data_IF_009239325075
#
_entry.id   IF_009239325075
#
_cell.length_a   1.000
_cell.length_b   1.000
_cell.length_c   1.000
_cell.angle_alpha   90.00
_cell.angle_beta   90.00
_cell.angle_gamma   90.00
#
_symmetry.space_group_name_H-M   'P 1'
#
loop_
_entity.id
_entity.type
_entity.pdbx_description
1 polymer ?
#
# COMPACT_ATOMS: atom_id res chain seq x y z
N UNK A 1 48.51 25.57 -45.27
CA UNK A 1 47.68 26.24 -46.44
C UNK A 1 46.62 25.27 -46.79
N UNK A 2 45.24 25.45 -47.18
CA UNK A 2 44.04 24.32 -47.37
C UNK A 2 43.20 23.53 -46.41
N UNK A 3 42.52 24.44 -46.02
CA UNK A 3 41.29 23.90 -45.45
C UNK A 3 40.34 23.43 -46.48
N UNK A 4 39.50 22.84 -46.03
CA UNK A 4 38.46 22.18 -46.26
C UNK A 4 37.54 21.08 -45.79
N UNK A 5 36.34 21.25 -45.07
CA UNK A 5 35.58 20.71 -44.27
C UNK A 5 34.60 20.28 -45.82
N UNK A 6 33.92 19.14 -45.54
CA UNK A 6 32.72 18.57 -46.46
C UNK A 6 31.89 18.24 -45.17
N UNK A 7 30.71 18.52 -45.74
CA UNK A 7 29.15 18.63 -44.90
C UNK A 7 28.16 17.51 -45.08
N UNK A 8 27.73 17.14 -43.94
CA UNK A 8 26.42 15.84 -43.93
C UNK A 8 25.36 15.99 -45.22
N UNK A 9 25.32 15.08 -45.73
CA UNK A 9 23.68 14.33 -46.27
C UNK A 9 23.13 13.03 -45.32
N UNK A 10 22.51 13.01 -44.78
CA UNK A 10 21.42 12.12 -44.15
C UNK A 10 19.99 12.29 -45.09
N UNK A 11 20.34 11.41 -45.63
CA UNK A 11 18.95 11.05 -46.69
C UNK A 11 17.76 9.90 -46.07
N UNK A 12 17.15 10.76 -45.47
CA UNK A 12 15.50 10.18 -44.55
C UNK A 12 14.74 9.62 -45.68
N UNK A 13 14.52 8.20 -45.85
CA UNK A 13 13.89 7.44 -46.99
C UNK A 13 12.46 7.18 -46.42
N UNK A 14 11.27 7.93 -46.24
CA UNK A 14 10.09 8.06 -45.94
C UNK A 14 9.46 7.32 -46.91
N UNK A 15 8.98 6.19 -46.79
CA UNK A 15 7.77 5.03 -47.59
C UNK A 15 6.42 4.83 -46.69
N UNK A 16 5.47 5.65 -47.05
CA UNK A 16 4.43 5.16 -46.82
C UNK A 16 3.70 3.83 -46.85
N UNK A 17 2.67 4.07 -46.15
CA UNK A 17 1.51 2.47 -45.78
C UNK A 17 1.28 1.98 -47.08
N UNK A 18 0.55 1.39 -47.30
CA UNK A 18 0.06 0.45 -48.16
C UNK A 18 -0.92 0.29 -47.18
N UNK A 19 -2.43 0.55 -47.35
CA UNK A 19 -3.20 0.08 -46.94
C UNK A 19 -4.49 -1.48 -47.48
N UNK A 20 -4.47 -1.83 -46.18
CA UNK A 20 -5.69 -3.53 -46.37
C UNK A 20 -6.97 -2.88 -46.23
N UNK A 21 -7.84 -2.12 -47.21
CA UNK A 21 -8.80 -2.42 -46.61
C UNK A 21 -9.98 -4.02 -46.75
N UNK A 22 -10.27 -4.51 -45.95
CA UNK A 22 -11.13 -5.47 -45.43
C UNK A 22 -11.79 -5.74 -43.85
N UNK A 23 -12.44 -4.97 -43.59
CA UNK A 23 -13.32 -5.76 -41.99
C UNK A 23 -14.01 -6.68 -42.23
N UNK A 24 -12.85 -7.68 -41.48
CA UNK A 24 -13.76 -8.82 -40.88
C UNK A 24 -15.50 -7.86 -39.91
N UNK A 25 -16.21 -8.26 -40.19
CA UNK A 25 -17.58 -8.59 -39.46
C UNK A 25 -17.36 -9.26 -38.38
N UNK A 26 -17.42 -8.16 -36.97
CA UNK A 26 -17.25 -9.05 -36.25
C UNK A 26 -18.49 -9.58 -35.47
N UNK A 27 -18.78 -10.87 -34.99
CA UNK A 27 -20.09 -11.24 -34.77
C UNK A 27 -20.30 -10.77 -33.56
N UNK A 28 -21.59 -10.31 -33.26
CA UNK A 28 -22.01 -10.48 -31.85
C UNK A 28 -21.57 -10.92 -30.56
N UNK A 29 -21.37 -10.29 -29.43
CA UNK A 29 -21.78 -10.89 -28.17
C UNK A 29 -22.35 -9.65 -27.23
N UNK A 30 -23.97 -9.57 -27.37
CA UNK A 30 -24.34 -9.15 -26.00
C UNK A 30 -23.36 -10.02 -24.93
N UNK A 31 -22.54 -9.03 -24.35
CA UNK A 31 -22.50 -9.64 -22.79
C UNK A 31 -21.80 -7.98 -22.55
N UNK A 32 -22.60 -7.12 -21.61
CA UNK A 32 -22.49 -5.76 -21.43
C UNK A 32 -21.18 -5.47 -20.53
N UNK A 33 -20.07 -5.72 -20.95
CA UNK A 33 -18.86 -5.67 -20.65
C UNK A 33 -18.90 -4.10 -19.82
N UNK A 34 -18.53 -3.79 -18.57
CA UNK A 34 -18.88 -2.41 -18.39
C UNK A 34 -17.23 -2.00 -19.16
N UNK A 35 -17.57 -1.33 -20.10
CA UNK A 35 -16.69 -0.25 -20.32
C UNK A 35 -16.33 0.78 -19.62
N UNK A 36 -15.01 0.78 -19.38
CA UNK A 36 -14.34 1.89 -18.45
C UNK A 36 -14.04 2.95 -19.51
N UNK A 37 -15.08 3.98 -18.99
CA UNK A 37 -14.48 5.17 -19.99
C UNK A 37 -13.07 5.80 -19.34
N UNK A 38 -11.65 5.35 -20.64
CA UNK A 38 -10.90 5.79 -20.16
C UNK A 38 -10.54 7.30 -20.08
N UNK A 39 -11.64 8.30 -20.35
CA UNK A 39 -11.48 9.55 -20.49
C UNK A 39 -11.60 10.40 -19.45
N UNK A 40 -12.10 9.46 -18.03
CA UNK A 40 -12.07 9.39 -16.46
C UNK A 40 -11.25 9.88 -15.92
N UNK A 41 -9.71 9.24 -16.34
CA UNK A 41 -8.36 9.24 -15.54
C UNK A 41 -7.63 10.56 -16.74
N UNK A 42 -6.86 11.42 -15.15
CA UNK A 42 -6.26 12.10 -15.87
C UNK A 42 -4.97 11.87 -17.05
N UNK A 43 -4.46 12.19 -18.15
CA UNK A 43 -3.77 11.89 -18.86
C UNK A 43 -2.29 12.06 -18.89
N UNK A 44 -1.82 11.59 -18.94
CA UNK A 44 0.11 11.64 -18.94
C UNK A 44 0.35 11.87 -20.80
N UNK A 45 1.33 12.73 -21.05
CA UNK A 45 1.60 12.68 -22.19
C UNK A 45 2.92 11.68 -22.79
N UNK A 46 3.33 10.77 -21.49
CA UNK A 46 4.04 9.52 -22.08
C UNK A 46 3.17 8.50 -22.54
N UNK A 47 1.92 8.22 -22.22
CA UNK A 47 1.00 7.39 -22.64
C UNK A 47 0.62 7.59 -24.42
N UNK A 48 0.80 8.57 -24.78
CA UNK A 48 0.44 8.53 -26.07
C UNK A 48 1.70 8.51 -26.99
N UNK A 49 2.81 8.12 -26.41
CA UNK A 49 3.96 7.98 -26.93
C UNK A 49 3.96 6.18 -27.69
N UNK A 50 4.71 6.72 -28.85
CA UNK A 50 5.11 5.14 -29.25
C UNK A 50 6.05 4.83 -28.63
N UNK A 51 6.78 3.19 -28.75
CA UNK A 51 7.58 2.78 -27.60
C UNK A 51 9.01 3.12 -28.24
N UNK A 52 9.51 3.64 -29.13
CA UNK A 52 10.63 4.23 -29.90
C UNK A 52 10.65 5.69 -29.07
N UNK A 53 9.68 6.78 -29.27
CA UNK A 53 9.27 7.83 -28.70
C UNK A 53 9.88 7.93 -26.94
N UNK A 54 9.00 6.73 -26.38
CA UNK A 54 9.05 6.81 -25.46
C UNK A 54 10.54 6.33 -24.71
N UNK A 55 10.92 5.43 -25.23
CA UNK A 55 12.52 4.97 -25.09
C UNK A 55 13.63 6.11 -24.79
N UNK A 56 13.39 7.01 -26.07
CA UNK A 56 13.95 8.53 -26.54
C UNK A 56 14.00 9.58 -25.52
N UNK A 57 12.32 9.62 -24.94
CA UNK A 57 12.15 10.71 -24.30
C UNK A 57 12.42 9.86 -22.37
N UNK A 58 12.23 8.66 -21.72
CA UNK A 58 12.89 8.39 -20.80
C UNK A 58 14.35 8.72 -21.08
N UNK A 59 15.28 8.50 -21.67
CA UNK A 59 16.52 8.51 -21.72
C UNK A 59 16.91 10.15 -21.98
N UNK A 60 16.66 10.81 -22.04
CA UNK A 60 16.57 12.32 -22.84
C UNK A 60 16.30 13.20 -21.25
N UNK A 61 14.65 12.42 -20.82
CA UNK A 61 14.27 13.13 -18.98
C UNK A 61 15.41 12.70 -18.29
N UNK A 62 15.95 11.69 -18.35
CA UNK A 62 16.44 10.71 -17.14
C UNK A 62 17.77 11.86 -16.78
N UNK A 63 18.32 11.72 -18.19
CA UNK A 63 19.89 12.52 -18.41
C UNK A 63 19.53 13.93 -18.22
N UNK A 64 18.61 14.71 -18.06
CA UNK A 64 18.32 16.15 -18.06
C UNK A 64 18.02 16.45 -16.31
N UNK A 65 17.58 15.56 -16.15
CA UNK A 65 16.91 15.46 -14.30
C UNK A 65 17.65 15.63 -13.36
N UNK A 66 18.54 14.15 -13.91
CA UNK A 66 19.32 13.13 -12.85
C UNK A 66 18.01 12.18 -12.52
N UNK A 67 18.90 11.09 -11.86
CA UNK A 67 18.47 9.97 -11.07
C UNK A 67 16.76 9.83 -10.49
N UNK A 68 17.35 10.78 -9.18
CA UNK A 68 16.48 11.13 -8.00
C UNK A 68 15.28 12.17 -8.37
N UNK A 69 15.11 13.23 -9.11
CA UNK A 69 14.15 13.95 -9.71
C UNK A 69 13.59 13.29 -10.95
N UNK A 70 14.14 12.60 -11.47
CA UNK A 70 13.37 11.39 -12.51
C UNK A 70 12.91 10.26 -12.06
N UNK A 71 12.75 9.83 -10.55
CA UNK A 71 12.40 8.88 -9.87
C UNK A 71 11.39 9.56 -9.23
N UNK A 72 11.62 10.79 -8.35
CA UNK A 72 10.33 11.29 -8.01
C UNK A 72 9.06 11.66 -9.12
N UNK A 73 9.22 12.17 -10.46
CA UNK A 73 8.54 12.51 -11.42
C UNK A 73 7.54 11.60 -11.78
N UNK A 74 8.60 10.04 -12.03
CA UNK A 74 7.79 8.78 -12.28
C UNK A 74 7.08 8.47 -10.97
N UNK A 75 7.54 8.52 -9.77
CA UNK A 75 6.86 7.80 -8.99
C UNK A 75 5.69 8.40 -8.62
N UNK A 76 5.70 9.75 -8.86
CA UNK A 76 4.23 10.75 -8.66
C UNK A 76 3.68 10.69 -9.88
N UNK A 77 3.98 9.93 -10.98
CA UNK A 77 2.81 10.11 -11.89
C UNK A 77 2.11 8.43 -11.78
N UNK A 78 2.96 8.08 -11.29
CA UNK A 78 2.50 6.29 -10.99
C UNK A 78 1.32 6.53 -10.16
N UNK A 79 2.01 7.17 -8.93
CA UNK A 79 0.82 7.34 -7.70
C UNK A 79 -0.20 8.24 -7.77
N UNK A 80 0.11 9.53 -9.08
CA UNK A 80 -1.22 9.61 -9.53
C UNK A 80 -2.48 9.16 -9.82
N UNK A 81 -1.73 8.04 -11.19
CA UNK A 81 -3.18 7.25 -11.77
C UNK A 81 -3.14 5.83 -11.16
N UNK A 82 -2.26 5.92 -10.02
CA UNK A 82 -2.90 4.62 -8.64
C UNK A 82 -4.18 5.27 -7.98
N UNK A 83 -3.95 6.41 -7.54
CA UNK A 83 -4.57 7.39 -6.81
C UNK A 83 -6.44 7.46 -7.79
N UNK A 84 -6.13 7.30 -9.14
CA UNK A 84 -7.29 8.07 -9.88
C UNK A 84 -8.59 6.33 -9.78
N UNK A 85 -7.32 5.31 -10.37
CA UNK A 85 -7.92 4.07 -10.17
C UNK A 85 -8.50 3.37 -8.79
N UNK A 86 -7.98 3.77 -7.78
CA UNK A 86 -8.87 3.50 -6.63
C UNK A 86 -10.02 4.56 -6.37
N UNK A 87 -10.14 5.80 -6.38
CA UNK A 87 -11.16 6.96 -6.48
C UNK A 87 -11.94 6.11 -7.69
N UNK A 88 -11.64 5.72 -8.70
CA UNK A 88 -12.77 4.88 -9.55
C UNK A 88 -13.72 4.01 -8.57
N UNK A 89 -12.95 3.12 -8.47
CA UNK A 89 -13.25 1.67 -7.78
C UNK A 89 -14.01 2.40 -6.47
N UNK A 90 -13.68 2.75 -5.77
CA UNK A 90 -14.55 3.41 -4.69
C UNK A 90 -15.80 4.21 -4.90
N UNK A 91 -15.29 4.75 -5.86
CA UNK A 91 -16.61 5.94 -6.18
C UNK A 91 -18.06 5.04 -6.98
N UNK A 92 -17.04 3.71 -7.52
CA UNK A 92 -18.84 2.50 -8.48
C UNK A 92 -18.66 1.01 -7.07
N UNK A 93 -18.53 1.86 -6.14
CA UNK A 93 -18.41 0.31 -5.35
C UNK A 93 -17.58 -1.06 -5.58
N UNK A 94 -16.41 -1.20 -6.41
CA UNK A 94 -15.73 -2.20 -6.60
C UNK A 94 -14.65 -2.64 -5.30
N UNK A 95 -14.52 -3.54 -5.04
CA UNK A 95 -13.47 -4.45 -4.48
C UNK A 95 -12.58 -5.15 -5.39
N UNK A 96 -11.64 -4.49 -5.43
CA UNK A 96 -10.72 -5.45 -6.50
C UNK A 96 -9.62 -6.24 -6.01
N UNK A 97 -9.44 -5.86 -4.46
CA UNK A 97 -8.26 -6.52 -3.47
C UNK A 97 -7.38 -5.38 -3.77
N UNK A 98 -6.17 -6.24 -3.83
CA UNK A 98 -4.69 -5.39 -4.08
C UNK A 98 -4.48 -5.57 -5.78
N UNK A 99 -5.34 -5.28 -6.21
CA UNK A 99 -4.86 -5.36 -7.67
C UNK A 99 -3.87 -4.58 -8.63
N UNK A 100 -3.25 -3.68 -7.76
CA UNK A 100 -2.12 -2.81 -8.19
C UNK A 100 -0.81 -3.59 -7.72
N UNK A 101 -0.98 -4.51 -6.74
CA UNK A 101 0.79 -5.77 -6.45
C UNK A 101 0.87 -6.04 -7.60
N UNK A 102 0.51 -6.14 -8.94
CA UNK A 102 0.40 -6.64 -9.97
C UNK A 102 2.09 -7.11 -10.44
N UNK A 103 2.09 -8.41 -10.18
CA UNK A 103 2.46 -9.47 -10.83
C UNK A 103 2.83 -10.84 -10.58
N UNK A 104 2.14 -11.68 -10.68
CA UNK A 104 2.09 -12.94 -10.51
C UNK A 104 2.97 -14.12 -10.72
N UNK A 105 4.41 -13.10 -10.26
CA UNK A 105 5.27 -13.93 -9.91
C UNK A 105 6.39 -13.45 -8.32
N UNK A 106 4.92 -13.63 -7.21
CA UNK A 106 6.17 -13.55 -5.91
C UNK A 106 4.52 -13.86 -5.31
N UNK A 107 3.96 -14.37 -4.71
CA UNK A 107 3.35 -15.31 -3.62
C UNK A 107 4.90 -15.51 -3.45
N UNK A 108 5.26 -14.47 -2.37
CA UNK A 108 5.90 -14.84 -1.05
C UNK A 108 4.11 -14.98 -0.06
N UNK A 109 4.36 -16.88 -0.32
CA UNK A 109 3.92 -17.36 0.61
C UNK A 109 4.44 -16.48 1.96
N UNK A 110 4.31 -15.62 2.05
CA UNK A 110 4.00 -14.15 3.29
C UNK A 110 3.36 -15.62 4.48
N UNK A 111 3.83 -16.88 5.15
CA UNK A 111 3.36 -17.79 5.45
C UNK A 111 2.63 -16.95 6.92
N UNK A 112 1.43 -16.40 6.93
CA UNK A 112 1.28 -16.11 7.73
C UNK A 112 0.57 -17.17 8.57
N UNK A 113 1.67 -16.50 10.18
CA UNK A 113 1.18 -17.53 10.85
C UNK A 113 0.52 -16.45 11.86
N UNK A 114 -0.56 -17.46 12.19
CA UNK A 114 -1.45 -16.36 12.83
C UNK A 114 -1.10 -15.80 14.33
N UNK A 115 -1.11 -14.85 14.94
CA UNK A 115 -0.67 -14.38 15.94
C UNK A 115 -1.66 -13.69 16.81
N UNK A 116 -1.50 -13.98 18.27
CA UNK A 116 -2.31 -12.77 18.97
C UNK A 116 -1.44 -11.98 19.63
N UNK A 117 -1.99 -10.51 19.60
CA UNK A 117 -0.90 -9.46 19.98
C UNK A 117 -1.33 -8.83 21.15
N UNK A 118 -1.26 -9.19 22.53
CA UNK A 118 -1.74 -8.45 23.60
C UNK A 118 -0.98 -6.98 23.98
N UNK A 119 -2.21 -6.32 24.62
CA UNK A 119 -1.58 -4.56 24.65
C UNK A 119 -0.41 -3.98 25.31
N UNK A 120 0.02 -5.43 26.27
CA UNK A 120 1.46 -4.84 26.88
C UNK A 120 2.74 -5.99 25.71
N UNK A 121 2.38 -5.68 24.30
CA UNK A 121 3.33 -6.16 23.87
C UNK A 121 3.89 -7.68 23.70
N UNK A 122 3.37 -8.89 24.44
CA UNK A 122 3.42 -9.81 24.28
C UNK A 122 2.74 -10.28 22.58
N UNK A 123 3.06 -11.67 22.03
CA UNK A 123 2.74 -12.05 21.21
C UNK A 123 3.11 -13.71 21.16
N UNK A 124 1.48 -14.13 21.11
CA UNK A 124 1.46 -15.70 20.84
C UNK A 124 1.26 -16.20 19.58
N UNK A 125 1.80 -17.48 19.84
CA UNK A 125 1.76 -18.21 18.68
C UNK A 125 -0.03 -18.38 18.65
N UNK A 126 -0.76 -18.61 17.73
CA UNK A 126 -1.96 -19.25 17.22
C UNK A 126 -2.54 -19.31 16.26
N UNK A 127 -1.15 -20.42 15.54
CA UNK A 127 -1.21 -21.61 14.45
C UNK A 127 -2.01 -22.69 14.97
N UNK A 128 -3.03 -23.10 14.46
CA UNK A 128 -3.86 -24.29 15.22
C UNK A 128 -3.11 -25.35 14.90
N UNK A 129 -2.33 -25.31 13.80
CA UNK A 129 -1.29 -26.76 13.94
C UNK A 129 -0.45 -26.75 15.02
N UNK A 130 0.21 -25.67 15.41
CA UNK A 130 0.76 -25.90 17.04
C UNK A 130 0.34 -25.63 18.42
N UNK A 131 -0.91 -25.29 18.36
CA UNK A 131 -1.80 -24.52 19.39
C UNK A 131 -3.20 -25.04 19.21
N UNK A 132 -3.56 -26.02 20.33
CA UNK A 132 -4.80 -26.00 20.51
C UNK A 132 -6.25 -25.21 20.36
N UNK A 133 -6.96 -25.23 19.73
CA UNK A 133 -7.79 -23.87 19.35
C UNK A 133 -8.50 -23.49 20.85
N UNK A 134 -8.97 -24.26 21.75
CA UNK A 134 -9.39 -23.73 22.89
C UNK A 134 -8.48 -22.40 23.89
N UNK A 135 -7.04 -23.04 23.21
CA UNK A 135 -5.81 -21.79 24.12
C UNK A 135 -5.78 -20.68 23.38
N UNK A 136 -6.13 -20.95 21.66
CA UNK A 136 -6.27 -19.67 20.86
C UNK A 136 -7.67 -18.66 21.08
N UNK A 137 -8.39 -18.98 21.52
CA UNK A 137 -9.54 -18.37 21.46
C UNK A 137 -9.87 -17.92 22.60
N UNK A 138 -9.33 -18.38 24.01
CA UNK A 138 -8.59 -17.47 25.46
C UNK A 138 -7.58 -16.88 24.77
N UNK A 139 -7.04 -16.95 24.62
CA UNK A 139 -5.83 -15.86 24.33
C UNK A 139 -6.64 -14.40 23.29
N UNK A 140 -7.54 -14.66 22.42
CA UNK A 140 -8.27 -13.83 22.02
C UNK A 140 -8.98 -12.98 22.67
N UNK A 141 -10.21 -13.65 23.38
CA UNK A 141 -10.98 -12.86 24.85
C UNK A 141 -10.06 -11.93 25.40
N UNK A 142 -9.09 -12.77 26.02
CA UNK A 142 -7.78 -11.75 26.75
C UNK A 142 -7.37 -10.56 26.00
N UNK A 143 -7.05 -10.85 25.13
CA UNK A 143 -6.50 -9.58 24.31
C UNK A 143 -7.78 -8.23 24.18
N UNK A 144 -8.46 -9.18 23.45
CA UNK A 144 -10.22 -8.41 23.24
C UNK A 144 -10.23 -7.56 24.80
N UNK A 145 -10.06 -8.46 25.42
CA UNK A 145 -10.98 -7.54 27.14
C UNK A 145 -9.24 -6.94 27.18
N UNK A 146 -7.95 -7.01 27.73
CA UNK A 146 -7.06 -5.80 27.65
C UNK A 146 -7.46 -4.94 26.62
N UNK A 147 -7.86 -4.78 25.79
CA UNK A 147 -8.02 -3.30 25.04
C UNK A 147 -9.37 -2.63 24.85
N UNK A 148 -10.19 -3.60 25.21
CA UNK A 148 -11.72 -2.76 25.80
C UNK A 148 -11.06 -2.22 27.05
N UNK A 149 -10.69 -2.62 28.12
CA UNK A 149 -10.47 -1.69 29.37
C UNK A 149 -9.25 -0.83 28.95
N UNK A 150 -8.63 -0.92 28.15
CA UNK A 150 -7.04 0.18 27.65
C UNK A 150 -8.30 1.22 27.05
N UNK A 151 -9.11 1.10 26.04
CA UNK A 151 -9.95 2.22 25.52
C UNK A 151 -10.57 2.58 26.22
N UNK A 152 -11.61 2.39 27.39
CA UNK A 152 -12.35 2.80 28.32
C UNK A 152 -11.65 3.62 29.01
N UNK A 153 -10.28 3.17 29.41
CA UNK A 153 -9.00 4.21 30.22
C UNK A 153 -8.45 4.88 29.74
N UNK A 154 -8.39 5.18 28.56
CA UNK A 154 -7.72 6.36 27.62
C UNK A 154 -9.17 7.25 27.41
N UNK A 155 -10.16 6.61 26.83
CA UNK A 155 -11.36 7.40 26.79
C UNK A 155 -11.76 8.25 28.25
N UNK A 156 -11.50 7.93 29.39
CA UNK A 156 -11.96 8.52 30.63
C UNK A 156 -10.65 9.66 30.96
N UNK A 157 -9.39 9.03 30.26
CA UNK A 157 -8.47 10.12 30.30
C UNK A 157 -8.95 11.14 29.25
N UNK A 158 -8.90 10.99 28.48
CA UNK A 158 -9.37 12.19 27.36
C UNK A 158 -10.67 13.13 27.92
N UNK A 159 -11.51 12.29 28.56
CA UNK A 159 -12.78 12.98 29.00
C UNK A 159 -12.46 14.17 29.84
N UNK A 160 -11.79 13.25 30.97
CA UNK A 160 -11.44 14.30 31.98
C UNK A 160 -9.87 15.08 31.65
N UNK A 161 -9.33 14.86 30.97
CA UNK A 161 -8.42 16.40 30.42
C UNK A 161 -9.22 17.37 29.95
N UNK A 162 -10.53 16.89 28.41
CA UNK A 162 -10.83 18.22 27.85
C UNK A 162 -11.70 19.10 29.57
N UNK A 163 -12.37 17.99 30.11
CA UNK A 163 -13.10 18.56 31.52
C UNK A 163 -12.49 19.70 32.29
N UNK A 164 -10.98 19.44 32.09
CA UNK A 164 -10.05 20.31 33.21
C UNK A 164 -9.46 21.46 32.01
N UNK A 165 -9.88 21.45 30.87
CA UNK A 165 -9.36 22.41 29.87
C UNK A 165 -10.28 23.56 29.59
N UNK A 166 -11.57 23.33 30.00
CA UNK A 166 -12.69 24.22 29.79
C UNK A 166 -12.62 25.27 31.43
N UNK A 167 -11.96 25.26 32.15
CA UNK A 167 -11.72 26.31 33.30
C UNK A 167 -10.79 27.36 33.34
N UNK A 168 -9.33 26.97 32.17
CA UNK A 168 -8.81 28.07 32.26
C UNK A 168 -8.26 27.71 30.44
N UNK A 169 -9.05 29.31 30.19
CA UNK A 169 -8.43 30.10 29.46
C UNK A 169 -7.33 31.26 30.16
N UNK A 170 -6.28 30.39 30.36
CA UNK A 170 -5.10 30.96 30.27
C UNK A 170 -3.68 30.62 29.81
N UNK A 171 -2.63 30.79 28.60
CA UNK A 171 -1.52 30.60 28.57
C UNK A 171 -0.97 29.16 27.89
N UNK A 172 -0.76 29.33 27.16
CA UNK A 172 0.11 28.49 25.84
C UNK A 172 1.75 28.00 26.82
N UNK A 173 1.87 26.75 26.99
CA UNK A 173 3.28 26.64 26.71
C UNK A 173 3.14 24.61 27.20
N UNK A 174 3.44 24.42 25.67
CA UNK A 174 4.13 23.05 25.08
C UNK A 174 5.71 23.10 25.87
N UNK A 175 5.44 22.16 27.13
CA UNK A 175 6.82 22.55 27.48
C UNK A 175 7.27 21.27 28.85
N UNK A 176 7.85 19.84 28.44
CA UNK A 176 8.65 19.32 29.27
C UNK A 176 7.84 17.98 30.03
N UNK A 177 7.62 17.36 29.27
CA UNK A 177 7.99 15.93 30.59
C UNK A 177 8.46 16.32 31.95
N UNK A 178 7.90 16.53 33.27
CA UNK A 178 8.35 16.14 34.22
C UNK A 178 8.76 15.06 34.56
N UNK A 179 10.04 14.52 34.44
CA UNK A 179 9.82 13.15 35.25
C UNK A 179 9.91 13.19 36.99
N UNK A 180 8.91 11.99 36.72
CA UNK A 180 8.36 12.44 38.42
C UNK A 180 8.52 10.69 38.52
N UNK A 181 8.87 10.78 40.01
CA UNK A 181 9.84 9.44 39.99
C UNK A 181 9.01 8.02 40.27
N UNK A 182 10.25 7.41 39.69
CA UNK A 182 9.48 5.71 39.56
C UNK A 182 9.10 5.15 41.07
N UNK A 183 7.86 5.26 42.08
CA UNK A 183 7.44 4.31 42.27
C UNK A 183 7.02 3.00 41.20
N UNK A 184 7.30 1.89 42.47
CA UNK A 184 7.25 0.52 41.77
C UNK A 184 5.98 0.30 40.86
N UNK A 185 5.79 0.10 39.49
CA UNK A 185 4.55 0.28 38.65
C UNK A 185 4.08 -0.89 39.07
N UNK A 186 2.75 -0.82 39.98
CA UNK A 186 1.72 -1.61 39.90
C UNK A 186 1.28 -2.07 38.43
N UNK A 187 0.98 -3.09 38.36
CA UNK A 187 0.42 -3.75 36.70
C UNK A 187 -0.45 -3.15 36.15
N UNK A 188 -0.58 -2.42 34.93
CA UNK A 188 -1.53 -1.51 34.31
C UNK A 188 -2.75 -2.34 34.53
N UNK A 189 -3.60 -1.53 35.51
CA UNK A 189 -5.24 -2.13 35.80
C UNK A 189 -6.50 -2.80 34.29
N UNK A 190 -5.01 -2.16 32.92
CA UNK A 190 -5.75 -3.06 31.93
C UNK A 190 -5.45 -4.47 31.42
N UNK A 191 -3.85 -4.60 32.26
CA UNK A 191 -3.06 -6.04 31.90
C UNK A 191 -4.06 -7.45 32.49
N UNK A 192 -3.57 -8.41 31.48
CA UNK A 192 -4.85 -9.67 32.17
C UNK A 192 -3.90 -10.99 32.28
N UNK A 193 -3.98 -11.26 33.61
CA UNK A 193 -3.29 -12.28 33.79
C UNK A 193 -3.24 -13.93 32.96
N UNK A 194 -2.23 -13.71 32.46
CA UNK A 194 -2.33 -14.91 31.31
C UNK A 194 -2.15 -16.42 31.90
N UNK A 195 -2.76 -17.72 32.00
CA UNK A 195 -2.51 -18.83 32.48
C UNK A 195 -0.87 -19.26 32.14
N UNK A 196 -0.22 -19.37 33.44
CA UNK A 196 1.45 -20.79 33.02
C UNK A 196 1.23 -20.73 31.80
N UNK A 197 -0.18 -21.78 31.64
CA UNK A 197 0.14 -23.26 30.92
C UNK A 197 -0.07 -22.29 28.94
N UNK A 198 -0.37 -21.51 29.07
CA UNK A 198 -0.51 -20.82 27.79
C UNK A 198 1.24 -19.72 27.35
N UNK A 199 1.76 -19.43 28.18
CA UNK A 199 3.23 -19.19 28.28
C UNK A 199 4.04 -19.80 27.29
N UNK A 200 3.90 -20.93 27.75
CA UNK A 200 4.66 -21.73 26.34
C UNK A 200 4.68 -21.59 24.88
N UNK A 201 3.21 -20.48 24.54
CA UNK A 201 3.19 -20.17 23.30
C UNK A 201 3.55 -18.65 22.99
N UNK A 202 4.13 -18.05 24.07
CA UNK A 202 4.75 -17.06 23.68
C UNK A 202 6.21 -16.90 23.10
N UNK A 203 5.86 -16.08 21.92
CA UNK A 203 7.01 -16.05 21.12
C UNK A 203 7.77 -15.13 21.57
N UNK A 204 9.37 -15.58 21.50
CA UNK A 204 10.11 -14.31 22.33
C UNK A 204 10.86 -13.39 21.52
N UNK A 205 10.62 -12.22 22.45
CA UNK A 205 10.66 -10.74 21.45
C UNK A 205 12.32 -11.10 20.38
N UNK A 206 12.98 -11.53 20.87
CA UNK A 206 13.99 -11.95 19.66
C UNK A 206 13.45 -12.20 18.27
N UNK A 207 13.11 -13.17 18.43
CA UNK A 207 11.64 -13.97 17.17
C UNK A 207 11.34 -12.85 16.82
N UNK A 208 10.30 -12.16 17.21
CA UNK A 208 9.75 -11.01 16.43
C UNK A 208 10.31 -10.17 16.06
N UNK A 209 11.31 -9.09 16.49
CA UNK A 209 12.58 -8.69 15.89
C UNK A 209 13.36 -9.22 14.64
N UNK A 210 13.14 -10.19 14.52
CA UNK A 210 14.25 -10.95 13.52
C UNK A 210 13.13 -10.57 12.60
N UNK A 211 11.55 -11.09 12.63
CA UNK A 211 10.85 -11.30 11.71
C UNK A 211 10.54 -9.85 11.14
N UNK A 212 10.51 -8.84 12.14
CA UNK A 212 10.26 -7.30 11.58
C UNK A 212 11.42 -7.14 10.88
N UNK A 213 12.66 -7.16 11.24
CA UNK A 213 13.97 -7.05 10.45
C UNK A 213 13.39 -7.47 8.88
N UNK A 214 13.48 -8.72 9.10
CA UNK A 214 13.13 -9.54 7.78
C UNK A 214 12.02 -8.91 7.01
N UNK A 215 11.04 -8.36 7.31
CA UNK A 215 9.80 -7.70 6.44
C UNK A 215 10.26 -6.20 6.06
N UNK A 216 11.22 -5.70 7.47
CA UNK A 216 11.66 -4.00 6.34
C UNK A 216 12.59 -4.14 5.48
N UNK A 217 13.60 -5.37 5.67
CA UNK A 217 14.54 -5.57 4.77
C UNK A 217 13.56 -6.04 3.26
N UNK A 218 12.81 -6.92 2.97
CA UNK A 218 12.47 -7.14 2.16
C UNK A 218 11.39 -6.51 1.74
N UNK A 219 10.76 -5.26 2.08
CA UNK A 219 10.01 -4.34 1.73
C UNK A 219 11.09 -3.08 1.18
N UNK A 220 12.16 -3.00 1.46
CA UNK A 220 12.89 -2.11 1.06
C UNK A 220 13.73 -2.87 0.01
N UNK A 221 13.80 -4.43 -0.36
CA UNK A 221 14.38 -4.72 -1.78
C UNK A 221 13.36 -4.49 -2.81
N UNK A 222 12.29 -4.43 -2.06
CA UNK A 222 11.36 -4.41 -3.18
C UNK A 222 10.81 -3.35 -3.51
N UNK A 223 10.89 -2.31 -2.73
CA UNK A 223 10.89 -0.35 -2.76
C UNK A 223 12.60 -0.01 -3.78
N UNK A 224 13.61 -0.75 -3.72
CA UNK A 224 14.77 -0.52 -4.65
C UNK A 224 14.52 -1.28 -5.91
N UNK A 225 13.96 -2.62 -5.82
CA UNK A 225 13.70 -3.24 -7.34
C UNK A 225 13.01 -2.34 -8.13
N UNK A 226 11.62 -2.12 -7.60
CA UNK A 226 10.37 -1.01 -8.02
C UNK A 226 11.54 0.44 -8.49
N UNK A 227 12.35 1.29 -7.75
CA UNK A 227 12.75 2.56 -8.55
C UNK A 227 13.61 2.01 -9.74
N UNK A 228 14.53 0.95 -9.07
CA UNK A 228 15.56 0.44 -10.11
C UNK A 228 14.56 0.08 -11.90
N UNK A 229 13.73 -0.52 -11.74
CA UNK A 229 12.64 -0.89 -13.02
C UNK A 229 11.87 0.45 -13.51
N UNK A 230 11.62 1.40 -12.12
CA UNK A 230 11.36 2.96 -13.01
C UNK A 230 12.78 3.22 -13.85
N UNK A 231 14.01 3.05 -13.33
CA UNK A 231 15.09 3.90 -13.69
C UNK A 231 15.59 3.44 -14.96
N UNK A 232 15.30 1.25 -15.60
CA UNK A 232 15.68 1.32 -16.45
C UNK A 232 14.17 1.38 -17.92
N UNK A 233 12.94 2.11 -17.21
CA UNK A 233 12.26 2.20 -18.11
C UNK A 233 11.15 1.23 -18.10
N UNK A 234 11.26 0.41 -17.04
CA UNK A 234 10.09 -0.69 -17.22
C UNK A 234 9.02 -0.48 -16.66
N UNK A 235 8.79 0.06 -15.93
CA UNK A 235 7.60 0.70 -14.99
C UNK A 235 7.82 2.29 -15.42
N UNK A 236 5.98 2.39 -15.83
CA UNK A 236 5.49 3.85 -15.79
C UNK A 236 4.50 3.51 -15.74
N UNK A 237 3.62 4.89 -16.13
CA UNK A 237 1.93 4.87 -16.04
C UNK A 237 1.34 4.58 -17.36
N UNK A 238 2.25 4.16 -18.25
CA UNK A 238 2.08 3.25 -19.30
C UNK A 238 1.88 1.76 -19.39
N UNK A 239 2.58 1.19 -18.31
CA UNK A 239 1.92 0.07 -17.95
C UNK A 239 1.36 -0.31 -16.71
N UNK A 240 1.08 0.76 -16.27
CA UNK A 240 -0.03 0.63 -15.14
C UNK A 240 -1.69 0.03 -15.87
N UNK A 241 -1.99 -1.09 -15.43
CA UNK A 241 -3.06 -1.21 -16.07
C UNK A 241 -4.48 -1.37 -14.65
N UNK A 242 -5.60 -1.24 -15.62
CA UNK A 242 -6.71 -1.29 -14.92
C UNK A 242 -6.97 -2.48 -14.11
N UNK A 243 -7.80 -2.67 -13.10
CA UNK A 243 -8.10 -4.06 -12.80
C UNK A 243 -9.05 -4.82 -13.39
N UNK A 244 -8.90 -6.19 -13.59
CA UNK A 244 -9.83 -6.41 -14.09
C UNK A 244 -11.32 -6.68 -13.24
N UNK A 245 -12.30 -5.67 -13.59
CA UNK A 245 -13.70 -5.79 -13.23
C UNK A 245 -14.53 -7.22 -13.39
N UNK A 246 -14.48 -7.78 -13.74
CA UNK A 246 -15.03 -9.52 -13.40
C UNK A 246 -14.58 -9.87 -12.27
N UNK A 247 -13.54 -9.84 -12.41
CA UNK A 247 -12.50 -10.81 -11.16
C UNK A 247 -13.20 -9.86 -9.75
N UNK A 248 -13.41 -8.28 -9.95
CA UNK A 248 -13.78 -7.79 -8.49
C UNK A 248 -15.04 -7.86 -7.90
N UNK A 249 -15.14 -7.59 -6.12
CA UNK A 249 -16.49 -7.87 -5.61
C UNK A 249 -16.84 -6.45 -5.50
N UNK A 250 -18.88 -6.65 -5.99
CA UNK A 250 -19.30 -5.42 -5.64
C UNK A 250 -19.57 -5.13 -4.28
N UNK A 251 -19.25 -4.27 -3.75
CA UNK A 251 -19.46 -3.61 -2.23
C UNK A 251 -20.83 -3.87 -2.39
N UNK A 252 -21.27 -4.11 -1.37
CA UNK A 252 -22.78 -4.11 -0.76
C UNK A 252 -22.80 -3.07 -0.11
N UNK A 253 -23.47 -2.38 -0.20
CA UNK A 253 -23.64 -0.66 0.97
C UNK A 253 -23.92 -1.81 2.64
N UNK A 254 -23.51 -1.22 3.29
CA UNK A 254 -23.41 -1.73 4.82
C UNK A 254 -24.93 -1.44 5.26
N UNK A 255 -25.62 -2.77 5.36
CA UNK A 255 -27.10 -2.79 6.19
C UNK A 255 -27.05 -1.99 7.82
N UNK A 256 -26.39 -0.94 7.64
CA UNK A 256 -27.10 -0.17 8.99
C UNK A 256 -28.45 -0.80 9.34
N UNK A 257 -28.32 -2.01 10.18
CA UNK A 257 -29.31 -1.92 11.08
C UNK A 257 -29.77 -0.46 11.81
N UNK A 258 -30.54 0.34 11.22
CA UNK A 258 -31.01 1.47 11.44
C UNK A 258 -32.10 0.99 13.29
N UNK A 259 -32.00 0.01 13.65
CA UNK A 259 -32.86 -0.18 14.94
C UNK A 259 -31.00 -0.06 15.97
N UNK A 260 -31.82 1.64 16.78
CA UNK A 260 -31.25 2.10 17.81
C UNK A 260 -32.39 3.31 17.82
#
# INVERSE_FOLDING_TARGET
MLTSAATFSLLASMAAAAAVQTPQQLLVQDATIPTINQTTFRKFAIEDMSDAKFRLHHHAAKTLLGEDSYLLLRTAELDARENDIWQYLWENEWDCGDWYSGDGDEDEDDHYTPKVYMSDGRVFDADPKSVPQQVIDALEKLSESEWKVRRELQNERYCNANVNHTNDASDEHFGKSSKTDAKPVSEPKWKAEVPEQYLQYLIPESVLQEERKASVDAWKAKDEKHKQDILAGRVSVRNTKMPDLLKCEKMEPPIFDDEY
#
